data_IF_450304636513
#
_entry.id   IF_450304636513
#
_cell.length_a   1.000
_cell.length_b   1.000
_cell.length_c   1.000
_cell.angle_alpha   90.00
_cell.angle_beta   90.00
_cell.angle_gamma   90.00
#
_symmetry.space_group_name_H-M   'P 1'
#
loop_
_entity.id
_entity.type
_entity.pdbx_description
1 polymer ?
#
# COMPACT_ATOMS: atom_id res chain seq x y z
N UNK A 1 -2.08 13.35 -11.79
CA UNK A 1 -1.69 13.22 -10.62
C UNK A 1 -0.46 12.14 -10.09
N UNK A 2 -1.45 11.34 -9.86
CA UNK A 2 -1.09 9.64 -9.10
C UNK A 2 -0.02 9.35 -10.44
N UNK A 3 -0.14 9.46 -11.67
CA UNK A 3 0.81 8.92 -12.70
C UNK A 3 2.17 9.50 -12.65
N UNK A 4 2.71 10.64 -12.01
CA UNK A 4 3.42 11.50 -11.86
C UNK A 4 3.73 11.91 -10.70
N UNK A 5 3.51 11.88 -9.93
CA UNK A 5 3.69 12.21 -8.59
C UNK A 5 3.07 11.43 -7.60
N UNK A 6 4.36 10.89 -6.70
CA UNK A 6 4.07 9.99 -5.73
C UNK A 6 2.98 9.82 -4.39
N UNK A 7 2.59 11.29 -4.30
CA UNK A 7 0.97 11.88 -3.11
C UNK A 7 1.33 11.85 -2.11
N UNK A 8 2.76 11.88 -1.25
CA UNK A 8 3.15 11.34 0.07
C UNK A 8 3.47 10.21 0.21
N UNK A 9 3.70 9.04 -0.92
CA UNK A 9 4.17 7.58 -0.92
C UNK A 9 5.12 7.11 -1.31
N UNK A 10 6.03 7.25 -0.82
CA UNK A 10 7.72 6.97 -1.63
C UNK A 10 8.04 5.34 -1.67
N UNK A 11 7.32 4.73 -1.08
CA UNK A 11 7.86 2.83 -1.02
C UNK A 11 6.14 2.42 -0.75
N UNK A 12 5.86 1.41 -1.27
CA UNK A 12 4.99 0.46 -1.22
C UNK A 12 5.68 -0.91 -0.88
N UNK A 13 4.71 -1.49 0.39
CA UNK A 13 5.25 -2.92 0.28
C UNK A 13 3.87 -3.97 0.47
N UNK A 14 3.87 -4.63 -0.11
CA UNK A 14 3.32 -5.97 -0.04
C UNK A 14 3.54 -7.14 0.82
N UNK A 15 2.62 -6.91 2.16
CA UNK A 15 2.76 -8.18 3.12
C UNK A 15 1.56 -9.11 3.07
N UNK A 16 1.82 -10.10 3.61
CA UNK A 16 0.93 -11.06 4.44
C UNK A 16 0.12 -9.78 5.07
N UNK A 17 -0.96 -10.26 5.15
CA UNK A 17 -1.92 -9.11 6.73
C UNK A 17 -1.62 -9.76 8.30
N UNK A 18 -0.85 -11.33 8.34
CA UNK A 18 0.02 -11.07 9.31
C UNK A 18 0.83 -10.54 9.61
N UNK A 19 1.88 -10.47 8.78
CA UNK A 19 2.72 -9.36 9.06
C UNK A 19 2.21 -7.83 9.05
N UNK A 20 1.64 -7.15 8.72
CA UNK A 20 1.03 -6.26 8.27
C UNK A 20 1.24 -5.10 10.21
N UNK A 21 0.46 -5.91 11.17
CA UNK A 21 0.96 -5.44 12.16
C UNK A 21 2.36 -5.44 12.54
N UNK A 22 3.24 -6.09 12.36
CA UNK A 22 4.48 -5.96 12.90
C UNK A 22 4.83 -4.69 11.94
N UNK A 23 4.89 -4.73 10.65
CA UNK A 23 5.32 -3.79 9.72
C UNK A 23 5.16 -2.18 10.29
N UNK A 24 3.83 -1.94 10.50
CA UNK A 24 3.69 -0.51 11.03
C UNK A 24 3.95 -0.66 12.72
N UNK A 25 4.17 -1.18 13.58
CA UNK A 25 5.13 -1.30 14.88
C UNK A 25 6.37 -0.62 14.48
N UNK A 26 7.07 -0.90 13.52
CA UNK A 26 8.38 -0.54 13.01
C UNK A 26 8.71 0.71 12.06
N UNK A 27 7.41 0.65 11.51
CA UNK A 27 7.49 2.04 10.58
C UNK A 27 6.35 2.95 10.69
N UNK A 28 6.41 3.70 11.90
CA UNK A 28 5.74 5.20 12.60
C UNK A 28 4.82 5.46 11.16
N UNK A 29 5.20 5.81 10.02
CA UNK A 29 4.95 6.67 9.34
C UNK A 29 4.02 5.97 8.17
N UNK A 30 4.34 4.71 8.33
CA UNK A 30 3.16 3.73 7.29
C UNK A 30 1.44 3.49 7.30
N UNK A 31 1.18 3.48 7.12
CA UNK A 31 -0.29 3.22 6.95
C UNK A 31 -0.67 2.20 5.79
N UNK A 32 -1.80 1.04 5.95
CA UNK A 32 -2.25 0.43 4.97
C UNK A 32 -2.78 1.15 3.79
N UNK A 33 -2.06 1.23 2.38
CA UNK A 33 -2.69 1.37 1.46
C UNK A 33 -3.81 0.88 0.65
N UNK A 34 -3.81 -0.14 1.00
CA UNK A 34 -4.94 -1.15 0.21
C UNK A 34 -4.94 -2.37 0.60
N UNK A 35 -5.99 -3.63 -0.43
CA UNK A 35 -5.70 -5.18 -0.53
C UNK A 35 -5.15 -5.43 -1.77
N UNK A 36 -4.14 -6.46 -2.04
CA UNK A 36 -4.45 -7.04 -3.35
C UNK A 36 -5.23 -7.76 -3.93
N UNK A 37 -6.08 -7.85 -4.68
CA UNK A 37 -7.30 -9.14 -4.89
C UNK A 37 -6.91 -9.02 -6.17
N UNK A 38 -7.68 -10.52 -6.58
CA UNK A 38 -7.92 -10.73 -8.01
C UNK A 38 -9.01 -10.17 -8.77
N UNK A 39 -8.28 -9.39 -10.16
CA UNK A 39 -8.81 -8.62 -10.32
C UNK A 39 -9.35 -8.67 -12.06
N UNK A 40 -10.43 -8.45 -12.96
CA UNK A 40 -9.94 -8.27 -14.28
C UNK A 40 -9.87 -6.57 -14.45
N UNK A 41 -9.46 -5.44 -13.87
CA UNK A 41 -8.78 -4.61 -13.63
C UNK A 41 -7.30 -4.64 -13.41
N UNK A 42 -6.53 -4.01 -13.93
CA UNK A 42 -5.39 -3.61 -13.15
C UNK A 42 -4.68 -3.04 -12.23
N UNK A 43 -5.99 -1.86 -12.06
CA UNK A 43 -5.58 -0.73 -11.12
C UNK A 43 -6.75 -0.19 -10.86
N UNK A 44 -7.24 -0.24 -9.34
CA UNK A 44 -8.63 0.94 -9.19
C UNK A 44 -7.68 1.62 -8.07
N UNK A 45 -7.97 2.85 -7.97
CA UNK A 45 -7.64 4.08 -7.14
C UNK A 45 -8.73 4.47 -6.46
N UNK A 46 -8.98 4.41 -5.08
CA UNK A 46 -10.08 5.28 -4.70
C UNK A 46 -9.88 6.34 -4.10
#
# INVERSE_FOLDING_TARGET
>A
MFNTFNMGVGMVLILDKDDAAQALSLLPDAYVLGSVEASDEPLVLL
#
